data_IF_283875354861
#
_entry.id   IF_283875354861
#
_cell.length_a   1.000
_cell.length_b   1.000
_cell.length_c   1.000
_cell.angle_alpha   90.00
_cell.angle_beta   90.00
_cell.angle_gamma   90.00
#
_symmetry.space_group_name_H-M   'P 1'
#
loop_
_entity.id
_entity.type
_entity.pdbx_description
1 polymer ?
#
# COMPACT_ATOMS: atom_id res chain seq x y z
N UNK A 1 16.77 4.91 0.54
CA UNK A 1 14.85 4.20 0.20
C UNK A 1 13.74 5.20 0.88
N UNK A 2 12.74 5.39 0.49
CA UNK A 2 11.64 5.81 1.19
C UNK A 2 10.69 4.59 1.60
N UNK A 3 10.12 5.15 3.44
CA UNK A 3 9.48 4.26 4.21
C UNK A 3 8.39 4.85 4.32
N UNK A 4 7.17 3.50 3.90
CA UNK A 4 5.93 3.40 4.26
C UNK A 4 5.40 2.91 5.27
N UNK A 5 4.59 3.38 6.03
CA UNK A 5 3.58 2.30 7.10
C UNK A 5 2.27 2.11 6.41
N UNK A 6 1.86 1.16 6.07
CA UNK A 6 0.55 0.57 5.61
C UNK A 6 -0.74 -0.12 6.86
N UNK A 7 -1.61 0.51 6.69
CA UNK A 7 -2.77 -0.47 7.65
C UNK A 7 -3.81 -0.29 6.59
N UNK A 8 -3.89 -1.88 6.20
CA UNK A 8 -5.49 -2.01 6.04
C UNK A 8 -6.76 -1.96 7.13
N UNK A 9 -6.77 -1.88 8.32
CA UNK A 9 -7.68 -1.49 9.18
C UNK A 9 -8.00 -3.05 9.33
N UNK A 10 -7.27 -4.06 9.06
CA UNK A 10 -7.95 -5.67 9.96
C UNK A 10 -8.51 -5.59 11.20
N UNK A 11 -9.49 -6.30 11.87
CA UNK A 11 -9.86 -6.10 12.74
C UNK A 11 -10.57 -7.35 13.08
N UNK A 12 -10.25 -8.61 13.05
CA UNK A 12 -10.49 -9.58 13.35
C UNK A 12 -10.18 -9.80 15.24
N UNK A 13 -10.83 -11.23 15.27
CA UNK A 13 -10.71 -11.21 17.10
C UNK A 13 -8.81 -12.19 16.96
N UNK A 14 -8.51 -11.73 18.15
CA UNK A 14 -7.09 -11.85 18.17
C UNK A 14 -6.70 -13.67 17.99
N UNK A 15 -5.99 -13.97 18.07
CA UNK A 15 -5.97 -15.83 17.51
C UNK A 15 -5.50 -16.26 18.82
N UNK A 16 -5.16 -15.33 19.85
CA UNK A 16 -5.13 -16.34 21.23
C UNK A 16 -6.09 -16.06 22.28
N UNK A 17 -5.94 -14.78 22.45
CA UNK A 17 -7.42 -14.53 22.95
C UNK A 17 -9.18 -14.45 23.13
N UNK A 18 -9.03 -14.43 21.67
CA UNK A 18 -10.47 -14.53 20.95
C UNK A 18 -11.19 -13.33 20.43
N UNK A 19 -10.44 -11.66 21.76
CA UNK A 19 -10.73 -10.57 21.88
C UNK A 19 -10.84 -10.02 20.61
N UNK A 20 -12.17 -9.31 20.56
CA UNK A 20 -11.70 -7.99 19.44
C UNK A 20 -11.34 -6.41 20.04
N UNK A 21 -10.60 -5.77 19.11
CA UNK A 21 -10.90 -4.18 19.59
C UNK A 21 -12.09 -3.63 19.31
N UNK A 22 -12.27 -2.25 19.84
CA UNK A 22 -13.82 -2.18 19.43
C UNK A 22 -13.41 -1.10 18.19
N UNK A 23 -14.17 -0.94 17.19
CA UNK A 23 -14.07 -0.15 15.87
C UNK A 23 -13.66 1.19 16.59
N UNK A 24 -14.21 1.99 16.90
CA UNK A 24 -14.04 2.87 17.59
C UNK A 24 -12.17 3.24 17.73
N UNK A 25 -11.98 2.23 18.89
CA UNK A 25 -10.39 2.32 18.90
C UNK A 25 -9.88 1.92 18.32
N UNK A 26 -9.85 0.88 17.23
CA UNK A 26 -9.50 0.45 16.16
C UNK A 26 -8.86 1.59 15.22
N UNK A 27 -9.82 2.06 14.67
CA UNK A 27 -9.92 3.82 13.83
C UNK A 27 -9.04 4.60 14.65
N UNK A 28 -9.25 5.03 15.88
CA UNK A 28 -8.64 6.06 16.12
C UNK A 28 -6.63 5.55 16.40
N UNK A 29 -6.58 4.20 16.56
CA UNK A 29 -5.19 3.77 16.44
C UNK A 29 -4.53 4.02 15.15
N UNK A 30 -5.80 3.90 14.47
CA UNK A 30 -4.78 3.95 12.88
C UNK A 30 -3.67 5.60 12.81
N UNK A 31 -5.29 6.49 12.81
CA UNK A 31 -4.90 7.91 12.63
C UNK A 31 -3.52 7.96 13.86
N UNK A 32 -3.46 7.87 15.26
CA UNK A 32 -2.26 8.06 16.28
C UNK A 32 -1.14 7.23 15.47
N UNK A 33 -1.50 5.86 15.08
CA UNK A 33 -0.42 5.38 14.55
C UNK A 33 0.37 6.26 13.41
N UNK A 34 -0.46 7.01 12.49
CA UNK A 34 0.00 8.17 11.33
C UNK A 34 0.74 9.41 11.67
N UNK A 35 0.09 9.61 13.07
CA UNK A 35 0.71 11.00 13.69
C UNK A 35 2.39 10.45 14.39
N UNK A 36 2.63 9.01 14.72
CA UNK A 36 4.04 8.60 15.42
C UNK A 36 4.91 8.58 14.16
N UNK A 37 4.35 7.59 12.86
CA UNK A 37 5.25 7.68 11.88
C UNK A 37 5.40 9.13 11.47
N UNK A 38 5.08 9.70 11.78
CA UNK A 38 5.54 11.41 11.05
C UNK A 38 6.43 11.87 12.48
N UNK A 39 6.16 11.49 13.66
CA UNK A 39 6.76 12.13 14.34
C UNK A 39 8.41 11.29 14.44
N UNK A 40 8.56 9.92 14.14
CA UNK A 40 9.14 8.76 13.81
C UNK A 40 10.39 9.02 12.54
N UNK A 41 9.50 10.19 11.78
CA UNK A 41 10.43 11.02 10.43
C UNK A 41 10.50 9.31 8.99
N UNK A 42 9.27 8.70 9.15
CA UNK A 42 8.51 8.24 8.30
C UNK A 42 8.48 8.77 7.23
N UNK A 43 8.43 8.07 5.78
CA UNK A 43 7.99 9.31 4.78
C UNK A 43 6.71 8.97 4.43
N UNK A 44 6.11 7.91 4.29
CA UNK A 44 4.40 8.05 4.02
C UNK A 44 3.84 6.98 5.44
N UNK A 45 2.56 7.36 4.87
CA UNK A 45 1.50 6.43 5.34
C UNK A 45 0.52 6.41 4.44
N UNK A 46 0.02 5.14 4.95
CA UNK A 46 -0.90 4.38 3.58
C UNK A 46 -1.75 3.84 4.30
N UNK A 47 -3.23 4.10 3.83
CA UNK A 47 -4.78 3.29 3.78
C UNK A 47 -4.97 2.19 3.30
N UNK A 48 -5.22 1.21 3.44
CA UNK A 48 -6.00 0.16 2.78
C UNK A 48 -7.25 0.40 2.55
N UNK A 49 -7.99 0.16 1.22
CA UNK A 49 -9.33 -0.28 1.27
C UNK A 49 -9.68 -1.88 1.00
N UNK A 50 -11.67 -2.20 1.81
CA UNK A 50 -11.88 -3.69 1.70
C UNK A 50 -13.50 -3.31 2.20
N UNK A 51 -13.97 -3.25 1.16
CA UNK A 51 -15.57 -4.13 1.80
C UNK A 51 -15.74 -5.46 1.93
N UNK A 52 -16.41 -5.46 2.81
CA UNK A 52 -17.22 -7.08 3.64
C UNK A 52 -15.79 -7.42 4.24
N UNK A 53 -15.94 -8.33 5.22
CA UNK A 53 -14.84 -9.22 6.10
C UNK A 53 -14.46 -8.57 7.03
N UNK A 54 -13.78 -8.87 8.27
CA UNK A 54 -12.92 -8.33 9.21
C UNK A 54 -11.73 -7.32 8.54
N UNK A 55 -12.98 -6.42 7.94
CA UNK A 55 -11.83 -4.88 7.91
C UNK A 55 -12.62 -3.88 8.12
N UNK A 56 -12.19 -2.77 8.74
CA UNK A 56 -12.87 -1.50 8.95
C UNK A 56 -13.00 -0.45 7.76
N UNK A 57 -11.89 -0.37 6.38
CA UNK A 57 -11.80 0.46 5.95
C UNK A 57 -12.35 0.39 4.43
N UNK A 58 -13.55 0.66 4.91
CA UNK A 58 -14.19 0.51 3.58
C UNK A 58 -14.43 2.15 3.16
N UNK A 59 -13.92 3.39 4.15
CA UNK A 59 -13.86 4.39 3.79
C UNK A 59 -12.85 5.21 4.04
N UNK A 60 -11.78 4.63 3.31
CA UNK A 60 -10.20 5.46 3.52
C UNK A 60 -9.98 6.93 3.12
N UNK A 61 -11.02 7.29 2.38
CA UNK A 61 -10.63 8.86 2.29
C UNK A 61 -11.41 9.58 3.61
N UNK A 62 -12.55 8.78 4.51
CA UNK A 62 -12.54 9.58 5.71
C UNK A 62 -11.77 9.45 6.87
N UNK A 63 -10.60 8.17 6.89
CA UNK A 63 -9.72 8.02 7.28
C UNK A 63 -8.42 9.09 7.64
N UNK A 64 -8.27 9.04 5.85
CA UNK A 64 -7.08 9.83 5.26
C UNK A 64 -7.26 11.62 5.54
N UNK A 65 -8.27 11.46 5.40
CA UNK A 65 -9.07 13.28 5.84
C UNK A 65 -8.82 13.39 7.28
N UNK A 66 -9.14 12.29 8.58
CA UNK A 66 -8.49 12.45 9.91
C UNK A 66 -7.07 12.64 10.01
N UNK A 67 -6.32 11.70 9.37
CA UNK A 67 -4.93 11.86 9.08
C UNK A 67 -4.45 13.44 9.00
N UNK A 68 -4.68 13.67 7.75
CA UNK A 68 -4.60 14.54 7.26
C UNK A 68 -4.42 16.26 7.77
N UNK A 69 -5.66 16.37 8.90
CA UNK A 69 -6.01 17.09 10.00
C UNK A 69 -4.91 17.15 11.19
N UNK A 70 -4.23 16.01 11.37
CA UNK A 70 -3.39 15.92 12.61
C UNK A 70 -2.09 15.54 12.15
N UNK A 71 -1.21 15.61 10.94
CA UNK A 71 -0.20 15.59 10.61
C UNK A 71 -0.26 17.24 9.35
N UNK A 72 1.59 17.24 9.32
CA UNK A 72 2.13 18.48 8.37
C UNK A 72 2.86 17.61 7.17
N UNK A 73 3.81 16.59 7.72
CA UNK A 73 4.86 16.53 6.50
C UNK A 73 4.47 15.68 5.99
N UNK A 74 4.00 14.36 6.55
CA UNK A 74 3.93 12.52 6.32
C UNK A 74 3.03 12.73 4.49
N UNK A 75 3.38 11.86 3.82
CA UNK A 75 2.46 11.85 2.69
C UNK A 75 1.92 11.00 2.74
N UNK A 76 0.21 11.03 2.19
CA UNK A 76 -1.21 10.24 2.44
C UNK A 76 -0.86 9.53 1.29
N UNK A 77 -1.17 7.92 1.50
CA UNK A 77 -1.34 7.01 0.08
C UNK A 77 -2.76 6.21 0.68
N UNK A 78 -3.12 5.60 -0.53
CA UNK A 78 -3.97 4.64 -0.35
C UNK A 78 -3.39 2.73 -0.41
N UNK A 79 -3.75 2.17 -0.06
CA UNK A 79 -3.10 0.38 -0.50
C UNK A 79 -3.64 -0.51 -0.46
N UNK A 80 -4.48 -0.55 -1.24
CA UNK A 80 -4.69 0.56 -2.34
C UNK A 80 -6.03 1.04 -2.23
N UNK A 81 -6.55 1.93 -3.17
CA UNK A 81 -8.00 1.88 -3.62
C UNK A 81 -8.38 0.92 -4.80
N UNK A 82 -9.70 0.56 -4.26
CA UNK A 82 -10.19 -0.22 -4.92
C UNK A 82 -10.98 0.16 -6.41
N UNK A 83 -10.22 0.67 -7.05
CA UNK A 83 -10.78 1.79 -8.30
C UNK A 83 -12.07 1.14 -9.14
N UNK A 84 -11.57 -0.52 -9.36
CA UNK A 84 -12.45 -1.38 -10.04
C UNK A 84 -13.81 -1.48 -9.69
N UNK A 85 -14.07 -0.83 -8.10
CA UNK A 85 -15.37 -1.05 -7.56
C UNK A 85 -15.86 0.69 -7.27
N UNK A 86 -15.14 1.35 -7.43
CA UNK A 86 -15.05 2.92 -7.42
C UNK A 86 -16.21 3.72 -8.55
N UNK A 87 -16.73 4.58 -8.47
CA UNK A 87 -17.37 5.76 -9.50
C UNK A 87 -16.13 6.53 -9.59
N UNK A 88 -15.29 6.89 -10.75
CA UNK A 88 -14.38 7.18 -10.95
C UNK A 88 -14.32 9.35 -10.97
N UNK A 89 -15.44 9.72 -11.02
CA UNK A 89 -16.16 11.06 -10.42
C UNK A 89 -15.75 11.14 -9.02
N UNK A 90 -16.25 10.72 -8.21
CA UNK A 90 -16.33 10.39 -6.66
C UNK A 90 -15.09 10.36 -6.21
N UNK A 91 -14.30 9.12 -7.07
CA UNK A 91 -12.78 9.15 -6.38
C UNK A 91 -11.92 10.41 -6.91
N UNK A 92 -12.15 11.17 -8.45
CA UNK A 92 -11.62 12.46 -7.99
C UNK A 92 -11.68 13.24 -7.19
N UNK A 93 -13.00 13.90 -6.72
CA UNK A 93 -13.34 14.72 -5.99
C UNK A 93 -12.94 14.20 -4.77
N UNK A 94 -13.33 13.02 -4.03
CA UNK A 94 -12.70 13.00 -2.65
C UNK A 94 -10.94 12.55 -2.44
N UNK A 95 -10.51 12.17 -3.25
CA UNK A 95 -8.98 12.27 -3.43
C UNK A 95 -8.75 13.80 -3.77
N UNK A 96 -8.50 14.58 -4.42
CA UNK A 96 -8.71 15.66 -4.41
C UNK A 96 -8.85 16.78 -3.37
N UNK A 97 -10.10 16.22 -2.84
CA UNK A 97 -10.46 17.10 -1.12
C UNK A 97 -9.62 16.74 -0.47
N UNK A 98 -8.67 15.52 -0.46
CA UNK A 98 -7.84 15.16 0.59
C UNK A 98 -6.42 15.64 0.02
N UNK A 99 -5.91 16.08 -1.04
CA UNK A 99 -5.02 16.61 -1.61
C UNK A 99 -4.56 17.68 -1.15
N UNK A 100 -6.04 18.55 -1.21
CA UNK A 100 -6.39 19.93 -1.02
C UNK A 100 -6.26 20.17 0.46
N UNK A 101 -6.85 19.12 1.45
CA UNK A 101 -6.47 19.26 2.93
C UNK A 101 -5.21 19.42 3.32
N UNK A 102 -4.28 18.54 2.59
CA UNK A 102 -3.28 17.95 3.05
C UNK A 102 -2.53 18.63 2.45
N UNK A 103 -2.14 19.53 1.70
CA UNK A 103 -1.92 21.09 0.71
C UNK A 103 -0.67 19.92 0.07
N UNK A 104 -1.14 19.24 -0.57
CA UNK A 104 -0.46 18.65 -1.91
C UNK A 104 0.54 17.28 -1.29
N UNK A 105 0.24 16.76 0.07
CA UNK A 105 0.64 15.55 0.13
C UNK A 105 -0.17 14.52 0.17
N UNK A 106 -0.47 14.21 -1.19
CA UNK A 106 -1.26 12.52 -1.83
C UNK A 106 -0.85 12.14 -2.42
N UNK A 107 -0.63 10.65 -2.60
CA UNK A 107 -0.40 9.96 -3.54
C UNK A 107 -1.41 8.70 -3.38
N UNK A 108 -1.73 8.20 -4.73
CA UNK A 108 -2.71 7.57 -5.11
C UNK A 108 -2.22 5.98 -5.46
N UNK A 109 -2.33 4.47 -4.71
CA UNK A 109 -1.75 3.59 -4.92
C UNK A 109 -3.15 3.00 -5.51
N UNK A 110 -4.06 2.18 -6.80
CA UNK A 110 -5.64 2.03 -7.24
C UNK A 110 -4.99 0.36 -7.42
N UNK A 111 -5.79 -0.12 -7.08
CA UNK A 111 -5.96 -1.66 -7.49
C UNK A 111 -7.36 -2.42 -7.92
N UNK A 112 -7.47 -3.69 -8.25
CA UNK A 112 -9.01 -4.14 -8.73
C UNK A 112 -9.86 -4.99 -7.34
N UNK A 113 -8.55 -4.66 -6.25
CA UNK A 113 -8.98 -5.69 -4.87
C UNK A 113 -8.60 -7.29 -4.87
N UNK A 114 -8.17 -7.95 -3.98
CA UNK A 114 -8.06 -9.12 -3.92
C UNK A 114 -9.64 -10.05 -3.68
N UNK A 115 -10.50 -9.64 -3.19
CA UNK A 115 -11.41 -10.11 -2.38
C UNK A 115 -12.63 -9.98 -3.25
N UNK A 116 -12.89 -11.61 -4.01
CA UNK A 116 -14.55 -11.31 -4.43
C UNK A 116 -15.63 -10.99 -3.95
N UNK A 117 -15.50 -11.35 -2.47
CA UNK A 117 -17.03 -10.73 -1.76
C UNK A 117 -17.61 -9.38 -1.84
N UNK A 118 -16.99 -8.28 -2.68
CA UNK A 118 -16.58 -6.62 -2.18
C UNK A 118 -17.28 -6.77 -3.85
N UNK A 119 -17.56 -7.66 -4.94
CA UNK A 119 -18.21 -6.79 -6.38
C UNK A 119 -19.34 -6.89 -5.73
N UNK A 120 -20.21 -7.93 -5.78
CA UNK A 120 -21.73 -8.42 -5.61
C UNK A 120 -22.37 -7.45 -4.67
N UNK A 121 -21.50 -6.88 -3.44
CA UNK A 121 -21.86 -5.61 -2.24
C UNK A 121 -22.02 -4.40 -2.72
N UNK A 122 -21.59 -3.95 -4.11
CA UNK A 122 -21.84 -2.95 -4.87
C UNK A 122 -22.50 -2.93 -6.38
N UNK A 123 -22.84 -4.27 -6.46
CA UNK A 123 -23.94 -4.87 -7.61
C UNK A 123 -22.83 -4.88 -8.76
N UNK A 124 -21.64 -5.22 -8.80
CA UNK A 124 -20.81 -5.14 -9.81
C UNK A 124 -20.26 -6.33 -10.15
N UNK A 125 -20.05 -7.72 -11.53
CA UNK A 125 -19.69 -8.42 -12.13
C UNK A 125 -18.20 -8.61 -11.53
N UNK A 126 -17.19 -9.78 -11.01
CA UNK A 126 -16.16 -9.80 -10.54
C UNK A 126 -15.16 -10.08 -11.84
N UNK A 127 -15.89 -10.86 -13.02
CA UNK A 127 -15.46 -11.43 -14.70
C UNK A 127 -15.13 -10.31 -15.24
N UNK A 128 -15.46 -9.11 -14.61
CA UNK A 128 -15.40 -7.60 -15.61
C UNK A 128 -14.26 -7.12 -14.76
N UNK A 129 -13.28 -6.63 -13.77
CA UNK A 129 -12.99 -6.30 -12.25
C UNK A 129 -11.78 -6.13 -13.43
N UNK A 130 -11.21 -6.06 -14.56
CA UNK A 130 -9.88 -5.93 -15.53
C UNK A 130 -10.79 -4.39 -16.22
N UNK A 131 -11.73 -4.58 -16.83
CA UNK A 131 -12.35 -3.63 -17.37
C UNK A 131 -12.58 -3.00 -17.08
N UNK A 132 -13.34 -2.98 -15.64
CA UNK A 132 -13.85 -1.71 -15.06
C UNK A 132 -12.34 -1.03 -14.56
N UNK A 133 -11.45 -1.01 -13.96
CA UNK A 133 -10.27 -0.84 -13.46
C UNK A 133 -9.74 -0.05 -14.45
N UNK A 134 -9.68 -0.58 -15.63
CA UNK A 134 -8.99 0.21 -16.90
C UNK A 134 -10.15 1.16 -17.39
N UNK A 135 -11.26 1.11 -17.81
CA UNK A 135 -12.23 2.02 -17.89
C UNK A 135 -12.08 3.29 -16.79
N UNK A 136 -12.07 2.85 -15.51
CA UNK A 136 -11.99 3.59 -14.48
C UNK A 136 -10.84 4.00 -14.10
N UNK A 137 -9.74 3.98 -14.42
CA UNK A 137 -8.41 4.65 -14.50
C UNK A 137 -8.33 5.46 -15.26
N UNK A 138 -8.98 5.36 -16.80
CA UNK A 138 -8.16 6.21 -17.81
C UNK A 138 -9.24 7.25 -17.74
N UNK A 139 -10.74 7.42 -17.51
CA UNK A 139 -11.63 8.11 -16.77
C UNK A 139 -10.77 9.43 -15.93
N UNK A 140 -10.29 8.48 -14.47
CA UNK A 140 -10.08 8.91 -13.55
C UNK A 140 -8.93 10.20 -13.80
N UNK A 141 -7.71 9.73 -14.75
CA UNK A 141 -6.99 10.86 -15.43
C UNK A 141 -7.35 11.39 -16.21
N UNK A 142 -7.90 11.63 -16.56
CA UNK A 142 -8.61 13.11 -17.94
C UNK A 142 -9.29 13.78 -16.35
N UNK A 143 -10.09 13.35 -15.33
CA UNK A 143 -10.91 14.10 -14.05
C UNK A 143 -10.07 14.93 -13.16
N UNK A 144 -8.40 14.52 -12.83
CA UNK A 144 -7.73 14.69 -12.06
C UNK A 144 -6.61 16.11 -13.25
N UNK A 145 -6.96 15.54 -14.42
CA UNK A 145 -5.32 16.39 -15.06
C UNK A 145 -6.38 17.72 -16.27
N UNK A 146 -7.33 17.16 -16.01
CA UNK A 146 -8.17 17.84 -17.49
C UNK A 146 -9.30 18.65 -16.83
N UNK A 147 -9.81 19.79 -17.59
CA UNK A 147 -11.20 20.23 -17.10
C UNK A 147 -11.98 20.28 -18.63
N UNK A 148 -13.53 20.36 -18.10
CA UNK A 148 -14.72 20.10 -19.34
C UNK A 148 -14.22 18.95 -20.11
N UNK A 149 -14.04 17.86 -19.43
CA UNK A 149 -13.91 16.39 -19.61
C UNK A 149 -15.02 16.27 -20.48
N UNK A 150 -15.19 15.38 -21.82
CA UNK A 150 -16.29 14.58 -22.34
C UNK A 150 -15.50 13.02 -22.32
N UNK A 151 -16.58 12.02 -21.52
CA UNK A 151 -16.34 11.12 -21.88
C UNK A 151 -17.77 10.01 -22.52
N UNK A 152 -17.17 8.91 -22.85
CA UNK A 152 -18.16 8.23 -23.84
C UNK A 152 -17.32 6.53 -23.26
N UNK A 153 -17.55 5.74 -22.63
CA UNK A 153 -17.32 4.18 -21.98
C UNK A 153 -18.52 3.47 -22.07
N UNK A 154 -17.59 2.10 -21.77
CA UNK A 154 -18.72 0.90 -21.49
C UNK A 154 -19.53 0.71 -20.24
N UNK A 155 -18.97 1.05 -19.04
CA UNK A 155 -19.30 1.10 -18.14
C UNK A 155 -19.33 2.18 -17.34
N UNK A 156 -18.88 3.34 -17.47
CA UNK A 156 -19.58 4.80 -16.97
C UNK A 156 -20.28 5.37 -17.56
N UNK A 157 -21.61 6.07 -17.27
CA UNK A 157 -22.39 6.54 -18.30
C UNK A 157 -21.77 8.04 -18.79
N UNK A 158 -22.23 8.36 -19.81
CA UNK A 158 -21.13 9.19 -20.63
C UNK A 158 -21.04 10.61 -19.87
N UNK A 159 -19.94 11.44 -19.99
CA UNK A 159 -19.63 12.75 -19.61
C UNK A 159 -20.16 13.92 -20.42
N UNK A 160 -20.38 15.47 -20.88
CA UNK A 160 -20.35 16.41 -20.98
C UNK A 160 -19.92 17.29 -20.63
N UNK A 161 -18.29 17.67 -20.59
CA UNK A 161 -18.21 18.97 -20.12
C UNK A 161 -18.00 18.64 -18.91
N UNK A 162 -17.57 17.75 -18.21
CA UNK A 162 -17.37 18.18 -16.49
C UNK A 162 -16.22 18.82 -16.22
N UNK A 163 -15.94 19.46 -15.14
CA UNK A 163 -15.06 19.69 -14.32
C UNK A 163 -15.54 19.26 -12.91
N UNK A 164 -14.26 18.39 -12.12
CA UNK A 164 -14.17 17.76 -11.17
C UNK A 164 -13.96 18.86 -10.07
N UNK A 165 -14.54 18.83 -8.58
CA UNK A 165 -14.12 20.13 -7.66
C UNK A 165 -13.81 19.43 -6.60
N UNK A 166 -13.25 19.82 -5.80
CA UNK A 166 -11.62 20.50 -5.84
C UNK A 166 -10.63 19.70 -6.48
N UNK A 167 -10.04 21.16 -7.67
CA UNK A 167 -8.87 20.72 -8.27
C UNK A 167 -7.58 19.91 -7.20
N UNK A 168 -6.86 19.12 -7.99
CA UNK A 168 -5.86 18.58 -7.07
C UNK A 168 -4.77 19.89 -6.63
N UNK A 169 -4.53 19.89 -5.69
CA UNK A 169 -3.79 20.78 -5.00
C UNK A 169 -2.11 21.46 -5.85
N UNK A 170 -1.34 21.08 -6.72
CA UNK A 170 -0.83 21.89 -7.23
C UNK A 170 -0.41 20.65 -8.59
N UNK A 171 -1.62 20.27 -9.37
CA UNK A 171 -1.84 19.73 -10.70
C UNK A 171 -1.78 18.11 -10.05
N UNK A 172 -2.03 17.10 -11.07
CA UNK A 172 -2.42 15.76 -10.43
C UNK A 172 -1.65 15.09 -9.85
N UNK A 173 -2.16 14.76 -8.32
CA UNK A 173 -1.08 13.80 -7.87
C UNK A 173 -0.60 12.58 -8.66
N UNK A 174 -0.21 11.83 -7.96
CA UNK A 174 0.72 10.84 -8.40
C UNK A 174 -0.13 9.47 -8.40
N UNK A 175 -0.16 8.27 -9.57
CA UNK A 175 -1.04 7.13 -9.53
C UNK A 175 0.25 6.24 -9.29
N UNK A 176 -0.14 5.09 -8.18
CA UNK A 176 0.82 4.02 -7.92
C UNK A 176 -0.13 3.08 -8.49
N UNK A 177 0.49 2.20 -9.16
CA UNK A 177 -0.46 0.63 -9.36
C UNK A 177 -0.09 -0.54 -8.57
N UNK A 178 -0.79 -1.13 -7.36
CA UNK A 178 -0.70 -2.10 -6.92
C UNK A 178 -0.85 -3.61 -7.80
N UNK A 179 0.25 -4.57 -7.13
CA UNK A 179 0.13 -5.43 -8.02
C UNK A 179 0.61 -6.78 -7.03
N UNK A 180 -0.28 -7.67 -6.78
CA UNK A 180 0.25 -9.06 -6.09
C UNK A 180 0.66 -10.37 -7.12
N UNK A 181 0.27 -10.44 -7.92
CA UNK A 181 0.20 -11.11 -8.92
C UNK A 181 -0.43 -11.15 -10.63
N UNK A 182 -0.58 -10.02 -10.63
CA UNK A 182 -1.14 -9.20 -11.77
C UNK A 182 -0.36 -8.78 -13.16
N UNK A 183 -0.09 -9.48 -14.16
CA UNK A 183 0.76 -8.93 -14.88
C UNK A 183 -0.17 -7.56 -15.49
N UNK A 184 -1.41 -7.72 -15.60
CA UNK A 184 -2.22 -6.78 -16.60
C UNK A 184 -2.07 -5.54 -15.61
N UNK A 185 -1.78 -5.24 -14.17
CA UNK A 185 -1.83 -4.05 -13.69
C UNK A 185 -0.20 -3.73 -13.66
N UNK A 186 0.69 -4.36 -14.17
CA UNK A 186 2.03 -3.98 -14.25
C UNK A 186 2.10 -3.32 -15.72
N UNK A 187 1.73 -4.09 -16.68
CA UNK A 187 1.11 -3.75 -18.44
C UNK A 187 0.85 -2.07 -18.36
N UNK A 188 -0.34 -2.26 -17.24
CA UNK A 188 -1.33 -0.74 -17.61
C UNK A 188 -0.33 0.54 -16.89
N UNK A 189 0.47 -0.06 -15.92
CA UNK A 189 1.71 0.91 -14.99
C UNK A 189 2.47 1.60 -16.49
N UNK A 190 2.60 0.48 -17.10
CA UNK A 190 4.33 0.62 -17.93
C UNK A 190 3.65 1.36 -18.77
N UNK A 191 2.08 1.25 -19.22
CA UNK A 191 1.95 2.15 -20.64
C UNK A 191 1.63 3.31 -20.55
N UNK A 192 1.17 3.77 -19.30
CA UNK A 192 1.16 4.92 -18.82
C UNK A 192 2.48 5.51 -17.80
N UNK A 193 3.27 5.55 -17.90
CA UNK A 193 4.60 6.18 -17.35
C UNK A 193 4.03 5.98 -15.97
N UNK A 194 3.35 5.22 -15.21
CA UNK A 194 3.11 5.12 -13.65
C UNK A 194 4.04 4.17 -12.71
N UNK A 195 4.44 4.45 -11.92
CA UNK A 195 5.22 3.52 -10.48
C UNK A 195 4.35 1.83 -10.31
N UNK A 196 4.88 1.36 -9.67
CA UNK A 196 4.23 0.06 -9.43
C UNK A 196 4.76 -0.01 -7.65
N UNK A 197 3.79 -0.39 -7.08
CA UNK A 197 3.68 -1.05 -5.95
C UNK A 197 3.54 -2.88 -5.77
N UNK A 198 4.47 -3.53 -5.34
CA UNK A 198 4.56 -5.34 -5.62
C UNK A 198 3.91 -5.47 -4.34
N UNK A 199 3.02 -6.26 -4.21
CA UNK A 199 2.54 -6.83 -2.91
C UNK A 199 3.71 -7.47 -2.13
N UNK A 200 4.93 -8.25 -2.35
CA UNK A 200 5.50 -8.85 -1.86
C UNK A 200 5.33 -9.20 0.12
N UNK A 201 4.06 -9.65 -0.13
CA UNK A 201 3.79 -10.54 1.16
C UNK A 201 3.41 -12.27 0.99
N UNK A 202 3.34 -12.56 0.59
CA UNK A 202 2.34 -13.80 0.44
C UNK A 202 3.22 -15.00 -0.32
N UNK A 203 4.10 -14.42 -1.19
CA UNK A 203 5.06 -15.60 -2.28
C UNK A 203 6.21 -15.72 -2.30
N UNK A 204 7.17 -16.31 -2.82
CA UNK A 204 8.35 -16.30 -2.70
C UNK A 204 9.12 -15.01 -3.67
N UNK A 205 10.19 -14.44 -3.48
CA UNK A 205 10.73 -13.60 -4.22
C UNK A 205 10.66 -13.35 -5.68
N UNK A 206 11.03 -14.41 -6.21
CA UNK A 206 10.97 -14.60 -7.77
C UNK A 206 9.71 -14.58 -8.44
N UNK A 207 8.21 -14.90 -7.64
CA UNK A 207 7.11 -14.66 -8.33
C UNK A 207 6.82 -13.24 -8.38
N UNK A 208 7.48 -11.87 -7.50
CA UNK A 208 7.51 -10.50 -7.52
C UNK A 208 8.17 -10.44 -8.51
N UNK A 209 9.33 -10.75 -8.30
CA UNK A 209 10.51 -10.25 -9.40
C UNK A 209 10.31 -10.47 -11.32
N UNK A 210 9.97 -11.45 -11.36
CA UNK A 210 8.97 -11.66 -12.72
C UNK A 210 8.06 -10.52 -12.85
N UNK A 211 6.96 -9.90 -12.39
CA UNK A 211 6.26 -8.61 -12.41
C UNK A 211 7.29 -7.68 -12.42
N UNK A 212 8.05 -7.20 -11.63
CA UNK A 212 9.01 -5.91 -11.56
C UNK A 212 10.24 -6.23 -12.63
N UNK A 213 9.94 -7.58 -13.19
CA UNK A 213 11.48 -7.05 -14.32
C UNK A 213 10.32 -6.82 -15.71
N UNK A 214 9.03 -7.42 -15.85
CA UNK A 214 8.54 -7.28 -16.50
C UNK A 214 7.73 -6.02 -17.01
N UNK A 215 7.56 -5.01 -15.46
CA UNK A 215 7.06 -3.58 -15.73
C UNK A 215 8.29 -2.85 -16.60
N UNK A 216 9.72 -2.98 -15.60
CA UNK A 216 10.30 -2.06 -16.31
C UNK A 216 11.02 -2.17 -17.62
N UNK A 217 10.83 -3.55 -17.96
CA UNK A 217 10.88 -3.89 -19.53
C UNK A 217 9.74 -3.50 -20.52
N UNK A 218 8.94 -3.66 -19.88
CA UNK A 218 7.60 -2.60 -21.15
C UNK A 218 7.50 -1.22 -20.49
N UNK A 219 7.80 -0.40 -19.62
CA UNK A 219 7.80 0.96 -19.23
C UNK A 219 9.19 1.72 -19.86
N UNK A 220 10.27 0.85 -20.27
CA UNK A 220 11.55 1.38 -21.31
C UNK A 220 10.93 1.26 -22.98
N UNK A 221 10.16 0.09 -23.28
CA UNK A 221 9.27 -0.14 -24.64
C UNK A 221 8.41 0.94 -24.98
N UNK A 222 7.92 1.54 -24.08
CA UNK A 222 6.80 2.80 -24.30
C UNK A 222 7.33 4.11 -24.07
N UNK A 223 8.46 4.02 -24.22
CA UNK A 223 9.30 5.07 -24.20
C UNK A 223 9.42 6.02 -22.89
N UNK A 224 9.38 5.61 -21.85
CA UNK A 224 9.31 6.38 -20.60
C UNK A 224 10.98 6.07 -20.41
N UNK A 225 11.43 7.56 -19.42
CA UNK A 225 12.43 7.23 -18.92
C UNK A 225 12.81 5.86 -17.71
N UNK A 226 13.59 4.87 -17.92
CA UNK A 226 14.20 3.95 -16.96
C UNK A 226 14.12 3.98 -16.02
N UNK A 227 15.06 5.62 -15.88
CA UNK A 227 15.18 6.02 -14.44
C UNK A 227 14.30 6.90 -13.22
N UNK A 228 12.35 7.06 -13.96
CA UNK A 228 11.86 6.91 -13.19
C UNK A 228 10.54 5.94 -13.00
N UNK A 229 11.20 4.39 -13.57
CA UNK A 229 10.47 2.98 -12.95
C UNK A 229 10.65 2.56 -11.63
N UNK A 230 9.69 3.60 -10.86
CA UNK A 230 9.50 3.39 -9.62
C UNK A 230 9.09 2.27 -9.04
N UNK A 231 9.74 1.44 -8.06
CA UNK A 231 8.70 0.01 -7.46
C UNK A 231 8.50 0.58 -5.99
N UNK A 232 7.52 0.43 -5.59
CA UNK A 232 7.42 -0.48 -4.02
C UNK A 232 7.27 -1.82 -3.70
N UNK A 233 7.86 -1.94 -2.58
CA UNK A 233 7.92 -3.47 -2.22
C UNK A 233 6.86 -3.67 -0.60
N UNK A 234 6.20 -4.35 -0.83
CA UNK A 234 5.65 -4.52 0.64
C UNK A 234 6.50 -5.50 1.60
N UNK A 235 5.73 -5.90 2.78
CA UNK A 235 6.55 -6.84 3.31
C UNK A 235 5.69 -7.72 3.84
N UNK A 236 6.00 -9.27 4.42
CA UNK A 236 4.83 -10.03 4.98
C UNK A 236 4.82 -10.07 6.57
N UNK A 237 4.76 -8.65 7.01
CA UNK A 237 4.90 -8.27 8.82
C UNK A 237 6.26 -7.76 9.26
N UNK A 238 5.56 -6.95 9.96
CA UNK A 238 7.16 -6.19 10.47
C UNK A 238 6.65 -6.43 12.32
N UNK A 239 8.16 -7.06 12.82
CA UNK A 239 8.40 -7.37 14.41
C UNK A 239 10.23 -7.40 14.21
N UNK A 240 10.18 -6.68 15.41
CA UNK A 240 12.03 -6.57 15.81
C UNK A 240 11.35 -6.74 16.99
N UNK A 241 13.11 -7.32 17.82
CA UNK A 241 13.50 -8.12 19.33
C UNK A 241 14.84 -7.94 19.17
N UNK A 242 15.77 -7.80 20.31
CA UNK A 242 16.86 -7.54 20.48
C UNK A 242 17.56 -9.03 19.61
N UNK A 243 17.36 -10.19 19.68
CA UNK A 243 17.88 -11.38 18.66
C UNK A 243 16.47 -11.87 17.57
N UNK A 244 16.99 -11.98 16.44
CA UNK A 244 15.82 -12.66 15.84
C UNK A 244 15.14 -13.86 16.38
N UNK A 245 16.38 -14.81 17.30
CA UNK A 245 15.51 -15.93 18.35
C UNK A 245 14.40 -15.61 18.81
N UNK A 246 14.46 -14.24 19.70
CA UNK A 246 13.31 -13.83 20.53
C UNK A 246 12.56 -13.13 19.88
N UNK A 247 12.51 -12.48 18.98
CA UNK A 247 11.36 -11.83 17.38
C UNK A 247 11.29 -13.55 17.02
N UNK A 248 11.39 -14.14 16.46
CA UNK A 248 10.56 -15.68 16.20
C UNK A 248 9.57 -15.91 17.35
N UNK A 249 10.48 -16.33 18.43
CA UNK A 249 9.46 -16.69 19.40
C UNK A 249 7.93 -16.09 19.68
N UNK A 250 8.56 -14.81 19.89
CA UNK A 250 7.40 -13.63 20.23
C UNK A 250 6.37 -13.38 19.54
N UNK A 251 6.70 -13.23 18.10
CA UNK A 251 5.97 -13.48 16.68
C UNK A 251 5.23 -14.40 16.42
N UNK A 252 5.40 -16.33 16.82
CA UNK A 252 5.05 -17.37 16.52
C UNK A 252 3.24 -17.23 16.67
N UNK A 253 3.32 -16.68 18.03
CA UNK A 253 1.87 -17.31 18.55
C UNK A 253 0.49 -16.43 17.32
N UNK A 254 1.38 -15.39 16.88
CA UNK A 254 0.26 -14.28 15.94
C UNK A 254 0.09 -14.85 14.76
N UNK A 255 1.68 -15.11 14.20
CA UNK A 255 2.04 -15.80 13.15
C UNK A 255 1.30 -17.09 12.48
N UNK A 256 1.38 -17.82 13.35
CA UNK A 256 0.71 -19.36 13.27
C UNK A 256 -1.09 -18.90 13.39
N UNK A 257 -1.22 -18.72 14.44
CA UNK A 257 -2.63 -17.89 14.53
C UNK A 257 -3.21 -17.54 13.41
N UNK A 258 -2.86 -16.94 12.88
CA UNK A 258 -3.27 -15.96 11.35
C UNK A 258 -3.21 -17.50 10.41
N UNK A 259 -2.51 -17.81 9.95
CA UNK A 259 -1.86 -18.87 9.21
C UNK A 259 -3.68 -20.04 9.77
N UNK A 260 -3.20 -20.62 10.96
CA UNK A 260 -4.52 -20.99 11.07
C UNK A 260 -6.18 -20.94 11.04
N UNK A 261 -6.50 -19.50 10.89
CA UNK A 261 -7.41 -18.61 10.50
C UNK A 261 -7.57 -18.58 9.39
N UNK A 262 -6.63 -18.30 8.59
CA UNK A 262 -7.11 -18.46 6.64
C UNK A 262 -6.71 -19.79 6.50
N UNK A 263 -6.76 -20.64 7.15
CA UNK A 263 -7.64 -22.34 6.69
C UNK A 263 -8.65 -22.56 7.03
N UNK A 264 -8.74 -22.09 8.06
CA UNK A 264 -10.44 -22.30 8.67
C UNK A 264 -11.26 -21.91 8.02
N UNK A 265 -11.21 -20.64 6.99
CA UNK A 265 -12.12 -19.72 6.12
C UNK A 265 -12.34 -20.43 4.64
N UNK A 266 -11.34 -21.28 4.71
CA UNK A 266 -11.17 -22.13 3.24
C UNK A 266 -10.74 -21.32 2.75
N UNK A 267 -9.55 -20.78 2.61
CA UNK A 267 -8.87 -20.11 1.22
C UNK A 267 -7.66 -21.45 0.90
N UNK A 268 -8.00 -21.20 -0.78
CA UNK A 268 -7.06 -22.40 -1.67
C UNK A 268 -5.67 -21.84 -1.21
N UNK A 269 -4.65 -22.86 -0.78
CA UNK A 269 -3.57 -22.40 -0.60
C UNK A 269 -2.60 -21.97 -1.93
N UNK A 270 -3.33 -22.59 -2.74
CA UNK A 270 -2.99 -21.96 -4.30
C UNK A 270 -3.73 -21.00 -4.92
N UNK A 271 -4.74 -20.23 -4.10
CA UNK A 271 -5.17 -18.58 -3.99
C UNK A 271 -3.62 -17.83 -4.10
N UNK A 272 -3.21 -17.62 -5.01
CA UNK A 272 -2.08 -16.54 -5.38
C UNK A 272 -2.62 -15.41 -4.81
N UNK A 273 -1.87 -14.82 -3.65
CA UNK A 273 -1.67 -13.30 -3.04
C UNK A 273 -3.10 -13.58 -2.18
N UNK A 274 -3.42 -14.26 -1.88
CA UNK A 274 -4.60 -14.24 -0.53
C UNK A 274 -3.97 -15.75 0.63
N UNK A 275 -2.88 -16.14 0.67
CA UNK A 275 -2.53 -17.21 1.48
C UNK A 275 -1.37 -17.11 1.47
N UNK A 276 -0.46 -16.86 2.47
CA UNK A 276 0.71 -17.23 2.64
C UNK A 276 1.42 -18.58 2.24
N UNK A 277 2.65 -18.82 1.15
CA UNK A 277 3.07 -20.05 0.83
C UNK A 277 4.16 -20.05 2.11
N UNK A 278 4.21 -19.37 3.11
CA UNK A 278 5.19 -20.27 4.16
C UNK A 278 3.90 -19.95 5.14
N UNK A 279 4.50 -21.77 6.41
CA UNK A 279 3.73 -22.23 6.89
C UNK A 279 4.08 -22.11 8.21
N UNK A 280 4.97 -21.69 8.70
CA UNK A 280 6.17 -21.22 9.78
C UNK A 280 6.12 -19.89 9.46
N UNK A 281 6.67 -19.14 11.63
CA UNK A 281 7.53 -18.09 11.06
C UNK A 281 8.85 -18.17 10.66
N UNK A 282 9.59 -19.19 10.66
CA UNK A 282 10.76 -19.25 10.11
C UNK A 282 10.59 -19.61 8.81
N UNK A 283 10.11 -20.12 8.51
CA UNK A 283 9.76 -20.10 6.77
C UNK A 283 9.61 -18.84 6.07
N UNK A 284 8.78 -18.01 6.45
CA UNK A 284 8.86 -16.56 6.59
C UNK A 284 9.41 -15.71 6.92
N UNK A 285 10.78 -15.64 7.69
CA UNK A 285 11.70 -15.29 8.51
C UNK A 285 12.80 -15.20 7.55
N UNK A 286 12.96 -17.09 7.24
CA UNK A 286 14.28 -17.17 6.37
C UNK A 286 13.60 -17.17 4.71
N UNK A 287 13.19 -17.62 4.18
CA UNK A 287 12.43 -17.32 2.50
C UNK A 287 11.57 -16.57 2.48
N UNK A 288 10.81 -16.20 3.15
CA UNK A 288 9.69 -15.37 2.61
C UNK A 288 9.90 -13.97 3.21
N UNK A 289 9.31 -12.95 3.06
CA UNK A 289 8.95 -11.41 2.99
C UNK A 289 8.78 -10.92 3.99
N UNK A 290 9.04 -11.47 5.22
CA UNK A 290 8.62 -10.86 6.53
C UNK A 290 9.78 -10.76 7.32
N UNK A 291 9.82 -8.78 7.62
CA UNK A 291 10.62 -8.08 8.09
C UNK A 291 10.56 -8.45 10.03
N UNK A 292 11.10 -9.71 10.48
CA UNK A 292 10.66 -10.19 11.59
C UNK A 292 12.55 -10.55 12.24
N UNK A 293 13.00 -10.17 13.31
CA UNK A 293 13.91 -10.33 13.44
C UNK A 293 14.83 -9.20 14.15
N UNK A 294 16.40 -9.05 14.92
CA UNK A 294 17.26 -8.19 15.09
C UNK A 294 17.21 -7.13 14.05
N UNK A 295 17.20 -6.05 14.68
CA UNK A 295 17.07 -5.03 14.11
C UNK A 295 18.60 -4.90 12.58
N UNK A 296 19.67 -5.65 12.90
CA UNK A 296 20.28 -5.93 11.63
C UNK A 296 19.77 -6.74 10.86
N UNK A 297 19.19 -8.07 11.34
CA UNK A 297 18.73 -8.70 10.31
C UNK A 297 18.15 -8.04 9.40
N UNK A 298 16.80 -7.39 9.88
CA UNK A 298 15.92 -6.54 9.20
C UNK A 298 16.50 -5.68 7.96
N UNK A 299 17.68 -5.05 8.69
CA UNK A 299 18.43 -4.35 7.65
C UNK A 299 19.22 -5.35 6.59
N UNK A 300 19.55 -6.57 6.90
CA UNK A 300 20.16 -7.47 5.53
C UNK A 300 18.96 -7.99 4.60
N UNK A 301 18.01 -8.08 5.75
CA UNK A 301 16.89 -8.74 4.73
C UNK A 301 16.35 -7.76 3.83
N UNK A 302 16.10 -6.10 4.30
CA UNK A 302 15.54 -5.01 3.32
C UNK A 302 16.37 -4.76 1.65
N UNK A 303 17.75 -4.87 2.35
CA UNK A 303 18.87 -4.80 1.54
C UNK A 303 18.70 -5.81 0.27
N UNK A 304 19.00 -6.73 0.92
CA UNK A 304 18.82 -8.60 0.17
C UNK A 304 17.81 -8.34 -1.43
N UNK A 305 16.60 -7.84 -0.57
CA UNK A 305 15.26 -7.50 -1.44
C UNK A 305 15.61 -6.32 -2.16
N UNK A 306 16.61 -5.42 -2.01
CA UNK A 306 16.61 -3.80 -2.56
C UNK A 306 17.35 -4.55 -3.89
N UNK A 307 18.96 -5.58 -3.58
CA UNK A 307 19.44 -5.57 -4.81
C UNK A 307 18.66 -6.73 -5.59
N UNK A 308 17.46 -7.57 -5.52
CA UNK A 308 16.55 -8.37 -6.20
C UNK A 308 15.82 -7.48 -7.09
N UNK A 309 15.14 -6.25 -6.28
CA UNK A 309 13.92 -5.60 -7.28
C UNK A 309 13.96 -4.50 -7.41
N UNK A 310 15.74 -3.62 -6.82
CA UNK A 310 15.84 -2.23 -7.14
C UNK A 310 14.26 -0.96 -6.90
N UNK A 311 14.14 -1.72 -5.47
CA UNK A 311 13.02 -0.81 -5.12
C UNK A 311 13.02 -0.08 -4.41
N UNK A 312 12.33 1.41 -4.57
CA UNK A 312 12.93 2.91 -4.15
C UNK A 312 11.68 3.08 -2.90
N UNK A 313 10.95 2.24 -2.54
CA UNK A 313 9.67 2.56 -1.49
C UNK A 313 9.83 0.77 -0.45
N UNK A 314 10.15 1.08 0.36
CA UNK A 314 9.62 0.14 1.26
C UNK A 314 8.36 0.20 2.35
N UNK A 315 7.44 -0.46 1.99
CA UNK A 315 6.37 -0.75 2.91
C UNK A 315 6.26 -1.58 4.26
N UNK A 316 5.65 -1.41 5.71
CA UNK A 316 5.94 -2.36 6.05
C UNK A 316 4.46 -2.11 6.85
N UNK A 317 4.56 -3.05 7.64
CA UNK A 317 2.62 -3.36 7.73
C UNK A 317 3.13 -3.74 9.66
N UNK A 318 2.60 -2.67 10.74
CA UNK A 318 2.32 -3.34 12.02
C UNK A 318 1.37 -4.02 12.13
N UNK A 319 1.67 -5.03 12.66
CA UNK A 319 0.48 -6.27 13.16
C UNK A 319 -0.49 -5.46 14.33
N UNK A 320 -1.81 -5.51 13.68
CA UNK A 320 -2.80 -4.98 14.74
C UNK A 320 -2.98 -5.73 15.62
N UNK A 321 -2.54 -7.18 15.38
CA UNK A 321 -3.05 -8.39 16.56
C UNK A 321 -1.63 -7.91 17.81
N UNK A 322 -1.06 -7.38 18.00
CA UNK A 322 -0.48 -6.45 18.72
C UNK A 322 -0.76 -5.39 19.80
N UNK A 323 -0.51 -5.53 20.70
CA UNK A 323 -1.22 -4.30 21.95
C UNK A 323 -0.62 -2.70 21.07
N UNK A 324 -1.22 -1.69 21.71
CA UNK A 324 -0.97 -0.18 21.12
C UNK A 324 0.86 -0.17 21.80
N UNK A 325 0.97 -0.91 22.63
CA UNK A 325 2.38 -0.19 23.02
C UNK A 325 3.69 -1.01 22.44
N UNK A 326 3.27 -2.19 22.28
CA UNK A 326 3.81 -3.62 21.38
C UNK A 326 3.78 -2.67 19.71
N UNK A 327 3.03 -2.32 19.46
CA UNK A 327 2.99 -1.67 18.09
C UNK A 327 3.73 -0.47 17.90
N UNK A 328 4.07 0.25 18.69
CA UNK A 328 4.15 1.64 18.78
C UNK A 328 5.87 1.23 19.03
N UNK A 329 6.55 0.23 19.82
CA UNK A 329 7.63 0.04 19.92
C UNK A 329 8.43 -0.59 19.12
N UNK A 330 7.66 -1.70 18.52
CA UNK A 330 8.05 -1.87 16.96
C UNK A 330 8.37 -0.94 16.08
N UNK A 331 7.62 -0.13 15.78
CA UNK A 331 7.09 1.09 15.12
C UNK A 331 8.78 1.94 15.36
N UNK A 332 8.90 2.41 16.40
CA UNK A 332 10.02 3.08 17.39
C UNK A 332 11.21 2.61 16.61
N UNK A 333 11.43 1.23 17.46
CA UNK A 333 12.80 0.47 16.90
C UNK A 333 13.14 -0.25 15.46
N UNK A 334 11.92 0.02 14.65
CA UNK A 334 11.96 -0.20 13.49
C UNK A 334 12.88 1.12 12.46
N UNK A 335 12.32 2.61 12.84
CA UNK A 335 12.91 3.83 12.65
C UNK A 335 14.13 4.40 13.26
N UNK A 336 14.61 3.68 14.06
CA UNK A 336 15.31 4.81 14.86
C UNK A 336 16.73 3.15 14.45
N UNK A 337 16.82 2.14 14.58
CA UNK A 337 17.42 1.35 14.29
C UNK A 337 17.68 0.37 12.76
N UNK A 338 16.74 0.74 12.02
CA UNK A 338 16.90 -0.12 10.87
C UNK A 338 16.61 1.31 9.69
N UNK A 339 15.74 2.07 9.74
CA UNK A 339 15.89 3.16 9.02
C UNK A 339 17.22 3.96 8.69
N UNK A 340 17.65 4.11 9.59
CA UNK A 340 19.03 5.16 9.13
C UNK A 340 20.11 4.12 8.77
N UNK A 341 20.02 3.16 8.73
CA UNK A 341 21.18 2.50 8.23
C UNK A 341 20.66 1.79 6.25
N UNK A 342 19.80 1.83 6.49
CA UNK A 342 18.91 1.15 4.76
C UNK A 342 19.09 2.27 4.32
N UNK A 343 19.02 3.86 5.05
CA UNK A 343 19.53 4.89 4.16
C UNK A 343 20.41 5.34 3.61
N UNK A 344 21.61 4.79 4.63
CA UNK A 344 22.73 4.98 4.57
C UNK A 344 23.35 4.20 3.42
N UNK A 345 22.87 3.21 2.39
CA UNK A 345 23.36 2.12 1.29
C UNK A 345 22.25 2.69 0.42
N UNK A 346 21.30 3.24 0.62
CA UNK A 346 20.48 2.89 -0.46
C UNK A 346 19.92 4.32 -1.06
N UNK A 347 19.92 4.98 -1.47
CA UNK A 347 19.77 6.05 -2.10
C UNK A 347 18.50 6.04 -3.33
N UNK A 348 17.73 7.10 -3.20
CA UNK A 348 16.35 7.00 -4.40
C UNK A 348 16.22 8.71 -4.65
N UNK A 349 16.02 9.18 -5.69
CA UNK A 349 15.22 10.29 -5.83
C UNK A 349 13.93 10.76 -5.85
N UNK A 350 13.24 9.39 -5.11
CA UNK A 350 11.29 9.37 -5.15
C UNK A 350 11.05 10.49 -3.83
N UNK A 351 10.39 11.24 -4.52
CA UNK A 351 9.81 12.32 -3.53
C UNK A 351 10.47 13.28 -3.50
N UNK A 352 11.66 13.64 -3.94
CA UNK A 352 12.45 14.87 -3.88
C UNK A 352 11.62 15.72 -5.22
N UNK A 353 11.98 17.03 -4.29
CA UNK A 353 11.53 18.35 -5.67
C UNK A 353 12.15 18.02 -7.26
N UNK A 354 12.79 17.11 -7.66
CA UNK A 354 13.03 16.96 -8.75
C UNK A 354 12.45 15.86 -9.60
N UNK A 355 12.33 15.35 -8.80
CA UNK A 355 10.96 13.91 -9.22
C UNK A 355 9.95 14.46 -9.28
N UNK A 356 8.96 15.42 -8.12
CA UNK A 356 7.54 15.31 -8.42
C UNK A 356 7.56 16.78 -9.33
N UNK A 357 8.56 17.77 -9.02
CA UNK A 357 8.31 19.28 -10.10
C UNK A 357 7.43 19.62 -8.83
N UNK A 358 6.58 19.47 -7.91
CA UNK A 358 5.81 19.96 -7.14
C UNK A 358 7.22 20.64 -5.71
N UNK A 359 6.93 22.45 -5.30
CA UNK A 359 6.91 22.73 -4.04
C UNK A 359 6.37 22.11 -3.10
N UNK A 360 6.61 20.93 -2.95
CA UNK A 360 5.94 19.99 -1.45
C UNK A 360 6.38 20.38 -0.48
N UNK A 361 5.76 20.97 0.36
CA UNK A 361 6.22 20.88 1.95
C UNK A 361 6.44 19.95 2.41
N UNK A 362 6.75 18.90 1.67
CA UNK A 362 7.64 17.77 2.26
C UNK A 362 9.43 18.08 1.93
N UNK A 363 10.20 18.39 2.86
CA UNK A 363 11.33 18.16 2.84
C UNK A 363 11.43 16.86 3.59
N UNK A 364 12.37 15.88 2.66
CA UNK A 364 12.67 14.24 2.92
C UNK A 364 13.65 14.61 4.27
N UNK A 365 13.88 14.26 4.83
CA UNK A 365 14.85 14.72 6.29
C UNK A 365 16.01 13.44 6.31
#
# INVERSE_FOLDING_TARGET
>A
MCFQVLDIVFNPPHPVTGETVAPADRLNRVVDTAVLAEELGLDSFAVGERHAGEVLSSSPTVILGAIAARTSRILLSTGVTVLSLLDPVRVAEDYATIDQLSRGRFEMVIGKGNEAAQYPVLGLDIAKQYEYLQENYELLRQLISGEEVTWSGTHHVPLDRITTLPRPFAGPFRIWHGSATSAFAVDLAARWGDPIVSANAFQPREAYKVLIDRYREQYAEHGHDPAKAYVGSGSGGLFLADTTEQAVEQYRPIYEGAVARADARGYDPKAVGKVTAFRTVEEAVERGPALVGSPERVVEKILDYHQSYGHDLQSVSVNHLLDVEQQHDVLRRFAEEVVPQVRAEVKTDLWTEADTGRATGFTAV
#
